data_IF_460236005522
#
_entry.id   IF_460236005522
#
_cell.length_a   1.000
_cell.length_b   1.000
_cell.length_c   1.000
_cell.angle_alpha   90.00
_cell.angle_beta   90.00
_cell.angle_gamma   90.00
#
_symmetry.space_group_name_H-M   'P 1'
#
loop_
_entity.id
_entity.type
_entity.pdbx_description
1 polymer ?
#
# COMPACT_ATOMS: atom_id res chain seq x y z
N UNK A 1 29.96 -0.16 -28.43
CA UNK A 1 28.97 0.47 -27.63
C UNK A 1 28.56 -0.54 -26.42
N UNK A 2 28.79 0.14 -25.59
CA UNK A 2 28.85 -1.16 -24.74
C UNK A 2 27.02 -1.31 -23.96
N UNK A 3 26.98 -2.46 -23.84
CA UNK A 3 25.63 -2.93 -23.10
C UNK A 3 25.79 -2.75 -21.35
N UNK A 4 25.21 -0.95 -21.08
CA UNK A 4 25.00 -0.96 -19.76
C UNK A 4 24.07 -1.23 -19.18
N UNK A 5 24.46 -2.62 -18.27
CA UNK A 5 23.32 -2.87 -17.51
C UNK A 5 23.11 -2.44 -16.10
N UNK A 6 21.61 -1.36 -16.57
CA UNK A 6 20.82 -1.10 -15.48
C UNK A 6 20.87 -1.65 -14.44
N UNK A 7 21.76 -0.86 -13.29
CA UNK A 7 21.53 -1.26 -12.35
C UNK A 7 20.13 -1.40 -11.71
N UNK A 8 19.42 -2.29 -11.69
CA UNK A 8 17.82 -2.31 -11.59
C UNK A 8 18.25 -1.65 -9.64
N UNK A 9 19.13 -2.71 -9.24
CA UNK A 9 19.02 -2.73 -7.68
C UNK A 9 19.11 -1.30 -6.78
N UNK A 10 19.85 -0.23 -7.71
CA UNK A 10 19.98 1.19 -7.14
C UNK A 10 18.74 2.14 -7.93
N UNK A 11 17.87 1.55 -8.35
CA UNK A 11 17.04 2.66 -8.87
C UNK A 11 15.99 3.46 -7.96
N UNK A 12 15.94 4.67 -7.96
CA UNK A 12 15.30 5.54 -7.58
C UNK A 12 13.37 4.97 -7.14
N UNK A 13 13.05 4.75 -6.17
CA UNK A 13 11.12 4.80 -6.07
C UNK A 13 10.93 6.10 -7.23
N UNK A 14 9.79 5.53 -7.89
CA UNK A 14 9.49 6.28 -9.30
C UNK A 14 7.93 6.17 -9.06
N UNK A 15 7.43 7.17 -9.77
CA UNK A 15 5.58 7.20 -9.57
C UNK A 15 5.42 5.50 -10.37
N UNK A 16 4.14 5.01 -10.10
CA UNK A 16 3.46 3.89 -10.67
C UNK A 16 2.96 4.64 -12.58
N UNK A 17 2.76 3.55 -13.55
CA UNK A 17 2.94 4.31 -14.99
C UNK A 17 1.57 4.30 -14.90
N UNK A 18 0.64 4.32 -13.94
CA UNK A 18 -1.11 4.12 -13.99
C UNK A 18 -0.94 6.23 -13.93
N UNK A 19 -0.09 6.57 -13.13
CA UNK A 19 -0.19 8.51 -12.61
C UNK A 19 0.20 9.47 -13.90
N UNK A 20 0.94 8.13 -14.92
CA UNK A 20 0.63 9.22 -16.13
C UNK A 20 -0.78 9.23 -16.93
N UNK A 21 -1.63 8.34 -16.51
CA UNK A 21 -2.89 8.12 -17.36
C UNK A 21 -4.27 8.71 -16.14
N UNK A 22 -3.91 8.32 -15.15
CA UNK A 22 -4.98 8.59 -14.04
C UNK A 22 -4.53 9.49 -13.18
N UNK A 23 -3.36 9.99 -13.20
CA UNK A 23 -2.92 10.91 -11.94
C UNK A 23 -3.91 11.95 -11.57
N UNK A 24 -5.33 12.68 -12.21
CA UNK A 24 -5.95 13.57 -12.10
C UNK A 24 -7.05 12.31 -10.81
N UNK A 25 -7.07 11.07 -11.42
CA UNK A 25 -8.21 10.43 -10.45
C UNK A 25 -8.10 10.07 -9.45
N UNK A 26 -6.42 9.56 -9.35
CA UNK A 26 -5.84 9.69 -7.94
C UNK A 26 -6.27 10.98 -7.00
N UNK A 27 -5.57 12.24 -7.78
CA UNK A 27 -5.87 13.23 -6.85
C UNK A 27 -7.39 13.48 -6.48
N UNK A 28 -8.15 13.12 -7.36
CA UNK A 28 -9.67 13.34 -6.73
C UNK A 28 -9.90 12.59 -5.74
N UNK A 29 -9.35 11.21 -5.54
CA UNK A 29 -9.25 10.18 -4.68
C UNK A 29 -8.94 10.72 -3.63
N UNK A 30 -7.71 11.35 -3.72
CA UNK A 30 -6.74 11.22 -2.28
C UNK A 30 -7.85 12.35 -1.38
N UNK A 31 -8.21 13.57 -2.38
CA UNK A 31 -9.17 14.39 -1.89
C UNK A 31 -9.91 14.56 -1.27
N UNK A 32 -10.62 13.02 -1.93
CA UNK A 32 -12.15 12.73 -1.74
C UNK A 32 -12.10 11.93 -0.34
N UNK A 33 -11.41 10.85 0.33
CA UNK A 33 -11.21 10.02 1.22
C UNK A 33 -10.15 10.60 2.43
N UNK A 34 -9.48 12.15 2.11
CA UNK A 34 -8.88 12.50 2.94
C UNK A 34 -8.75 12.45 4.48
N UNK A 35 -9.88 12.81 4.88
CA UNK A 35 -10.69 12.54 6.54
C UNK A 35 -10.46 10.84 6.54
N UNK A 36 -11.08 10.02 5.78
CA UNK A 36 -10.76 9.01 6.09
C UNK A 36 -9.14 8.62 6.28
N UNK A 37 -8.51 8.75 5.31
CA UNK A 37 -7.37 8.31 5.15
C UNK A 37 -6.58 8.66 6.40
N UNK A 38 -6.31 9.93 6.80
CA UNK A 38 -6.25 10.80 8.29
C UNK A 38 -7.14 10.07 9.46
N UNK A 39 -7.80 9.37 9.63
CA UNK A 39 -8.60 8.57 10.20
C UNK A 39 -7.96 7.50 10.45
N UNK A 40 -7.62 6.94 9.09
CA UNK A 40 -6.92 5.62 9.10
C UNK A 40 -6.08 5.70 9.85
N UNK A 41 -4.35 6.84 9.61
CA UNK A 41 -3.51 7.05 9.88
C UNK A 41 -3.51 6.77 11.63
N UNK A 42 -4.65 7.56 12.60
CA UNK A 42 -4.83 7.15 13.94
C UNK A 42 -5.09 6.32 14.07
N UNK A 43 -5.79 5.80 13.56
CA UNK A 43 -6.15 4.39 14.00
C UNK A 43 -4.42 3.72 14.28
N UNK A 44 -3.45 3.47 13.26
CA UNK A 44 -2.35 2.82 12.87
C UNK A 44 -1.17 3.46 14.50
N UNK A 45 -1.14 4.67 14.61
CA UNK A 45 -0.78 5.43 15.52
C UNK A 45 -1.42 4.74 17.22
N UNK A 46 -2.72 4.44 17.42
CA UNK A 46 -3.15 4.76 18.39
C UNK A 46 -3.11 3.24 18.92
N UNK A 47 -3.23 2.23 17.67
CA UNK A 47 -3.26 0.74 18.10
C UNK A 47 -2.70 -0.19 17.60
N UNK A 48 -1.45 0.63 16.73
CA UNK A 48 -0.31 -0.14 16.45
C UNK A 48 1.02 0.32 16.07
N UNK A 49 1.06 1.28 17.27
CA UNK A 49 2.30 1.90 17.24
C UNK A 49 3.56 1.95 17.09
N UNK A 50 4.19 0.41 16.97
CA UNK A 50 5.64 0.25 16.62
C UNK A 50 5.28 -0.11 15.00
N UNK A 51 4.50 -0.81 14.19
CA UNK A 51 4.54 -1.02 13.04
C UNK A 51 3.94 0.27 12.16
N UNK A 52 3.40 1.45 12.80
CA UNK A 52 3.23 2.64 12.43
C UNK A 52 4.83 3.29 11.99
N UNK A 53 5.32 3.08 13.35
CA UNK A 53 6.99 3.97 13.56
C UNK A 53 7.77 3.32 12.51
N UNK A 54 7.50 1.97 12.01
CA UNK A 54 8.41 0.99 11.29
C UNK A 54 8.10 1.87 9.64
N UNK A 55 6.84 2.02 9.53
CA UNK A 55 6.19 2.26 8.02
C UNK A 55 6.58 3.89 7.81
N UNK A 56 6.24 4.61 9.02
CA UNK A 56 6.27 6.28 8.84
C UNK A 56 7.96 6.67 8.62
N UNK A 57 8.77 5.36 9.18
CA UNK A 57 10.14 5.92 9.06
C UNK A 57 10.98 5.58 7.17
N UNK A 58 9.85 4.89 6.19
CA UNK A 58 10.37 4.54 5.00
C UNK A 58 9.86 6.11 4.32
N UNK A 59 8.03 6.17 4.95
CA UNK A 59 8.06 7.52 4.25
C UNK A 59 8.40 8.51 4.38
N UNK A 60 9.00 8.96 5.74
CA UNK A 60 10.41 10.07 5.81
C UNK A 60 11.47 9.83 4.80
N UNK A 61 11.84 8.49 4.58
CA UNK A 61 13.28 8.33 3.97
C UNK A 61 12.82 8.03 2.39
N UNK A 62 11.96 8.93 1.51
CA UNK A 62 11.44 8.91 0.75
C UNK A 62 12.43 9.94 -0.50
N UNK A 63 13.16 9.87 -1.19
CA UNK A 63 13.83 10.40 -2.17
C UNK A 63 13.19 11.95 -2.59
N UNK A 64 13.60 13.20 -2.67
CA UNK A 64 12.90 14.26 -3.07
C UNK A 64 12.72 14.99 -2.36
N UNK A 65 11.72 14.53 -0.73
CA UNK A 65 11.14 14.81 0.31
C UNK A 65 9.92 15.27 -0.20
N UNK A 66 9.21 14.04 -0.57
CA UNK A 66 8.04 13.13 -0.89
C UNK A 66 7.19 13.03 -0.15
N UNK A 67 6.35 13.27 0.05
CA UNK A 67 5.66 13.02 1.21
C UNK A 67 3.92 11.93 1.00
N UNK A 68 4.19 11.04 1.64
CA UNK A 68 2.85 10.33 1.14
C UNK A 68 1.38 10.49 1.56
N UNK A 69 0.52 10.26 0.61
CA UNK A 69 -0.86 10.88 0.78
C UNK A 69 -1.73 9.70 1.45
N UNK A 70 -1.42 8.86 1.73
CA UNK A 70 -1.67 7.20 2.27
C UNK A 70 -1.22 6.80 4.06
N UNK A 71 -0.48 8.20 4.36
CA UNK A 71 0.07 7.51 5.80
C UNK A 71 -0.65 6.48 6.68
N UNK A 72 0.35 5.60 7.24
CA UNK A 72 1.79 5.66 6.70
C UNK A 72 2.25 4.58 5.53
N UNK A 73 1.38 4.42 4.74
CA UNK A 73 1.87 3.55 3.74
C UNK A 73 2.61 4.63 2.34
N UNK A 74 2.77 3.82 1.42
CA UNK A 74 3.70 4.74 0.50
C UNK A 74 2.80 4.32 -1.05
N UNK A 75 2.24 3.54 -0.91
CA UNK A 75 1.17 3.47 -2.06
C UNK A 75 0.35 2.62 -1.98
N UNK A 76 -0.86 3.12 -3.03
CA UNK A 76 -1.97 2.30 -2.92
C UNK A 76 -2.60 1.79 -4.43
N UNK A 77 -3.26 0.55 -4.24
CA UNK A 77 -3.81 0.20 -5.16
C UNK A 77 -5.29 0.36 -5.31
N UNK A 78 -5.99 0.80 -6.18
CA UNK A 78 -7.55 1.01 -6.53
C UNK A 78 -7.97 -0.61 -6.97
N UNK A 79 -8.60 -1.20 -7.04
CA UNK A 79 -9.59 -2.43 -7.16
C UNK A 79 -10.83 -2.35 -7.70
N UNK A 80 -11.16 -1.89 -8.63
CA UNK A 80 -12.59 -1.98 -9.67
C UNK A 80 -13.48 -3.00 -9.45
N UNK A 81 -13.89 -3.34 -9.14
CA UNK A 81 -15.21 -4.84 -9.30
C UNK A 81 -14.02 -6.08 -9.59
N UNK A 82 -12.97 -6.33 -8.49
CA UNK A 82 -12.47 -7.30 -8.67
C UNK A 82 -12.94 -8.56 -7.71
N UNK A 83 -12.63 -9.45 -8.17
CA UNK A 83 -12.22 -10.59 -6.95
C UNK A 83 -11.13 -11.58 -7.25
N UNK A 84 -10.16 -11.72 -6.16
CA UNK A 84 -8.50 -12.18 -6.21
C UNK A 84 -8.88 -13.73 -5.99
N UNK A 85 -7.62 -14.13 -6.60
CA UNK A 85 -7.99 -15.66 -5.88
C UNK A 85 -6.32 -15.62 -4.59
N UNK A 86 -6.22 -16.71 -4.04
CA UNK A 86 -5.95 -17.03 -3.15
C UNK A 86 -4.50 -16.71 -3.39
N UNK A 87 -3.68 -15.49 -2.76
CA UNK A 87 -2.58 -15.33 -2.80
C UNK A 87 -1.69 -14.42 -1.61
N UNK A 88 -0.25 -14.06 -1.81
CA UNK A 88 0.84 -13.30 -0.79
C UNK A 88 0.83 -12.84 -1.22
N UNK A 89 1.40 -11.14 -0.74
CA UNK A 89 2.14 -9.99 -1.37
C UNK A 89 3.51 -10.06 -0.78
N UNK A 90 4.49 -10.92 -1.34
CA UNK A 90 5.35 -11.55 -0.58
C UNK A 90 6.46 -10.11 -0.66
N UNK A 91 6.49 -9.50 -1.37
CA UNK A 91 6.96 -8.03 -1.29
C UNK A 91 6.40 -6.78 -0.65
N UNK A 92 5.62 -6.89 0.22
CA UNK A 92 4.70 -6.16 1.19
C UNK A 92 5.30 -6.18 2.51
N UNK A 93 5.85 -5.20 2.90
CA UNK A 93 6.26 -4.99 4.29
C UNK A 93 5.51 -4.69 5.27
N UNK A 94 5.35 -6.04 6.18
CA UNK A 94 5.00 -5.75 7.77
C UNK A 94 3.03 -5.91 7.52
N UNK A 95 2.66 -4.82 7.31
CA UNK A 95 1.36 -4.89 6.96
C UNK A 95 0.57 -4.69 5.53
N UNK A 96 -0.78 -4.67 5.50
CA UNK A 96 -1.23 -3.67 3.99
C UNK A 96 -2.81 -3.55 5.00
N UNK A 97 -3.28 -2.90 4.39
CA UNK A 97 -4.70 -2.75 4.49
C UNK A 97 -5.50 -2.52 3.45
N UNK A 98 -7.00 -2.90 3.83
CA UNK A 98 -8.13 -3.45 2.57
C UNK A 98 -8.99 -2.41 2.69
N UNK A 99 -9.41 -1.17 2.57
CA UNK A 99 -10.35 -0.58 2.62
C UNK A 99 -11.81 -0.99 1.78
N UNK A 100 -12.89 -1.50 1.90
CA UNK A 100 -13.61 -1.73 0.50
C UNK A 100 -15.19 -0.81 0.90
N UNK A 101 -15.10 -0.42 -0.61
CA UNK A 101 -16.39 0.77 -0.68
C UNK A 101 -17.59 0.28 -1.72
N UNK A 102 -18.44 0.85 -2.18
CA UNK A 102 -19.27 0.72 -2.92
C UNK A 102 -21.05 0.23 -2.37
N UNK A 103 -21.43 -0.38 -3.32
CA UNK A 103 -22.97 -0.60 -2.90
C UNK A 103 -23.00 -2.00 -3.58
N UNK A 104 -22.69 -3.21 -2.79
CA UNK A 104 -22.05 -4.24 -2.89
C UNK A 104 -22.97 -5.88 -1.91
N UNK A 105 -23.43 -6.92 -2.16
CA UNK A 105 -23.22 -8.09 -1.14
C UNK A 105 -22.38 -9.29 -1.60
N UNK A 106 -21.53 -9.50 -0.42
CA UNK A 106 -21.21 -11.07 -0.36
C UNK A 106 -20.05 -10.18 -0.63
N UNK A 107 -18.54 -10.62 -1.10
CA UNK A 107 -17.35 -10.43 -1.09
C UNK A 107 -16.03 -10.26 -0.14
N UNK A 108 -16.71 -11.01 1.05
CA UNK A 108 -15.85 -11.33 2.13
C UNK A 108 -14.38 -11.58 1.85
N UNK A 109 -13.61 -10.83 2.48
CA UNK A 109 -12.02 -11.86 2.64
C UNK A 109 -11.74 -12.46 3.44
N UNK A 110 -11.13 -13.55 2.91
CA UNK A 110 -10.74 -14.72 3.52
C UNK A 110 -9.18 -14.69 3.83
N UNK A 111 -8.53 -14.65 5.39
CA UNK A 111 -7.29 -14.74 5.72
C UNK A 111 -7.17 -16.85 6.20
N UNK A 112 -6.42 -17.19 5.52
CA UNK A 112 -6.48 -18.73 5.13
C UNK A 112 -5.96 -19.70 6.78
N UNK A 113 -4.90 -18.51 6.78
CA UNK A 113 -4.02 -19.36 7.93
C UNK A 113 -4.47 -19.28 9.62
N UNK A 114 -5.17 -17.84 9.30
CA UNK A 114 -5.88 -17.51 10.43
C UNK A 114 -7.28 -18.37 10.81
N UNK A 115 -7.50 -18.91 9.59
CA UNK A 115 -9.00 -19.68 9.33
C UNK A 115 -10.03 -18.65 9.58
N UNK A 116 -9.40 -17.23 9.39
CA UNK A 116 -10.98 -16.11 9.54
C UNK A 116 -11.66 -15.61 7.99
N UNK A 117 -12.85 -15.06 7.94
CA UNK A 117 -13.85 -14.57 6.54
C UNK A 117 -14.38 -13.63 7.65
N UNK A 118 -13.25 -12.39 6.89
CA UNK A 118 -13.97 -11.05 7.51
C UNK A 118 -15.21 -10.40 6.32
N UNK A 119 -16.55 -10.57 7.01
CA UNK A 119 -17.82 -9.79 6.45
C UNK A 119 -17.73 -8.64 5.73
N UNK A 120 -16.61 -8.01 4.62
CA UNK A 120 -16.51 -6.26 4.79
C UNK A 120 -17.84 -6.24 4.08
N UNK A 121 -18.21 -4.75 5.14
CA UNK A 121 -19.12 -3.94 4.45
C UNK A 121 -18.62 -2.89 4.14
N UNK A 122 -19.37 -1.92 3.10
CA UNK A 122 -19.06 -0.78 2.67
C UNK A 122 -18.32 0.35 3.64
N UNK A 123 -17.45 0.98 3.72
CA UNK A 123 -16.15 1.83 4.58
C UNK A 123 -15.76 0.91 5.59
N UNK A 124 -15.62 -0.72 5.61
CA UNK A 124 -15.06 -1.14 6.47
C UNK A 124 -13.76 -1.75 6.25
N UNK A 125 -12.55 -1.38 6.52
CA UNK A 125 -11.23 -1.89 6.70
C UNK A 125 -10.80 -2.91 7.42
N UNK A 126 -9.58 -3.92 6.31
CA UNK A 126 -8.93 -4.58 7.67
C UNK A 126 -7.34 -4.63 7.62
N UNK A 127 -6.43 -4.65 8.32
CA UNK A 127 -5.09 -4.37 8.48
C UNK A 127 -4.69 -5.97 8.22
N UNK A 128 -3.90 -6.73 7.69
CA UNK A 128 -2.81 -7.85 7.06
C UNK A 128 -1.70 -7.77 7.04
N UNK A 129 -1.22 -9.04 7.40
CA UNK A 129 0.28 -9.58 6.97
C UNK A 129 0.16 -10.04 5.73
N UNK A 130 -0.01 -9.47 4.57
CA UNK A 130 -0.61 -10.02 3.24
C UNK A 130 0.81 -10.61 2.58
N UNK A 131 1.92 -10.80 3.51
CA UNK A 131 3.40 -11.68 2.63
C UNK A 131 3.29 -13.14 3.58
N UNK A 132 2.60 -13.02 4.64
CA UNK A 132 2.87 -14.13 5.52
C UNK A 132 1.36 -15.25 5.47
N UNK A 133 0.26 -13.56 4.92
CA UNK A 133 -0.94 -14.76 5.20
C UNK A 133 -1.65 -14.58 3.84
N UNK A 134 -2.01 -16.06 3.17
CA UNK A 134 -2.84 -15.93 2.01
C UNK A 134 -4.21 -15.73 2.25
N UNK A 135 -4.59 -14.79 1.58
CA UNK A 135 -5.63 -14.18 1.23
C UNK A 135 -6.37 -13.77 -0.22
N UNK A 136 -7.94 -14.08 -0.17
CA UNK A 136 -8.60 -13.70 -1.64
C UNK A 136 -9.87 -13.40 -0.92
N UNK A 137 -10.62 -12.84 -1.92
CA UNK A 137 -11.70 -12.33 -1.34
C UNK A 137 -12.96 -13.14 -1.78
N UNK A 138 -14.08 -13.75 -1.04
CA UNK A 138 -15.22 -14.65 -1.90
C UNK A 138 -16.07 -14.01 -3.06
N UNK A 139 -17.16 -14.35 -3.67
CA UNK A 139 -17.70 -14.05 -5.14
C UNK A 139 -18.68 -12.78 -3.87
N UNK A 140 -18.91 -11.56 -4.81
CA UNK A 140 -19.85 -10.61 -5.02
C UNK A 140 -20.83 -10.67 -5.70
N UNK A 141 -21.46 -9.55 -5.35
CA UNK A 141 -22.72 -8.78 -6.54
C UNK A 141 -22.65 -7.64 -6.59
N UNK A 142 -22.88 -6.44 -7.14
CA UNK A 142 -23.05 -5.15 -6.94
C UNK A 142 -22.05 -4.73 -7.50
N UNK A 143 -21.50 -3.35 -7.06
CA UNK A 143 -20.15 -2.55 -7.62
C UNK A 143 -19.23 -2.50 -6.06
N UNK A 144 -18.43 -2.88 -6.51
CA UNK A 144 -17.50 -2.94 -5.14
C UNK A 144 -15.89 -2.90 -5.79
N UNK A 145 -15.45 -1.55 -5.06
CA UNK A 145 -13.98 -1.51 -5.14
C UNK A 145 -13.61 -1.52 -3.84
N UNK A 146 -12.47 -1.83 -3.51
CA UNK A 146 -11.13 -1.43 -2.51
C UNK A 146 -9.96 -0.88 -2.51
N UNK A 147 -9.48 0.09 -1.83
CA UNK A 147 -8.18 0.68 -1.75
C UNK A 147 -7.64 -0.60 -0.91
N UNK A 148 -6.25 -0.73 -1.51
CA UNK A 148 -5.14 -1.55 -1.03
C UNK A 148 -4.01 -1.16 -0.36
N UNK A 149 -3.81 -0.79 0.46
CA UNK A 149 -2.35 -0.10 0.74
C UNK A 149 -1.53 -0.57 1.29
N UNK A 150 -0.11 -0.36 0.97
CA UNK A 150 0.63 -1.24 1.04
C UNK A 150 2.41 -0.36 0.97
N UNK A 151 3.24 -1.20 1.88
CA UNK A 151 4.46 -0.84 0.98
C UNK A 151 5.74 -1.59 0.93
N UNK A 152 6.09 -1.51 0.02
CA UNK A 152 7.19 -2.39 -0.39
C UNK A 152 8.54 -2.48 0.40
N UNK A 153 9.06 -3.89 0.82
CA UNK A 153 10.04 -4.11 1.64
C UNK A 153 11.52 -3.81 1.00
N UNK A 154 11.48 -3.47 -0.08
CA UNK A 154 12.67 -2.85 -0.72
C UNK A 154 13.22 -1.57 -0.24
N UNK A 155 11.98 -0.68 -0.14
CA UNK A 155 12.38 0.41 1.01
C UNK A 155 13.04 0.19 2.40
N UNK A 156 13.53 -0.90 2.46
CA UNK A 156 14.11 -0.70 4.18
C UNK A 156 15.73 -0.60 3.33
N UNK A 157 16.14 -0.50 2.07
CA UNK A 157 17.70 -0.03 1.78
C UNK A 157 17.65 1.68 1.76
N UNK A 158 16.38 2.16 1.60
CA UNK A 158 16.40 3.64 1.45
C UNK A 158 16.66 3.99 3.24
N UNK A 159 16.04 3.45 4.03
CA UNK A 159 16.02 3.77 5.87
C UNK A 159 17.54 3.47 5.92
N UNK A 160 18.09 2.12 5.93
CA UNK A 160 19.27 1.57 6.29
C UNK A 160 20.54 2.49 5.23
N UNK A 161 19.93 3.23 4.26
CA UNK A 161 21.63 3.97 3.30
C UNK A 161 21.20 4.83 2.69
N UNK A 162 19.98 4.88 2.42
CA UNK A 162 19.41 5.44 1.15
C UNK A 162 19.58 4.85 -0.60
N UNK A 163 19.67 3.52 0.05
CA UNK A 163 20.40 2.82 -1.10
C UNK A 163 21.63 2.80 -1.86
N UNK A 164 22.65 3.24 -0.81
CA UNK A 164 24.13 3.51 -1.25
C UNK A 164 24.20 4.65 -1.58
N UNK A 165 22.97 5.84 -1.57
CA UNK A 165 23.25 7.19 -2.07
C UNK A 165 23.81 7.87 -1.43
N UNK A 166 23.65 7.89 0.11
CA UNK A 166 24.18 8.72 0.98
C UNK A 166 25.13 9.21 1.08
N UNK A 167 25.90 9.09 -0.06
CA UNK A 167 27.51 9.66 0.00
C UNK A 167 26.98 10.57 -1.10
N UNK A 168 26.18 10.98 -1.96
CA UNK A 168 25.88 11.53 -2.92
C UNK A 168 25.51 13.27 -2.43
N UNK A 169 25.93 13.97 -2.48
CA UNK A 169 26.11 15.62 -2.28
C UNK A 169 24.46 16.38 -2.91
N UNK A 170 24.19 15.27 -4.13
CA UNK A 170 23.39 15.54 -5.23
C UNK A 170 21.93 15.39 -4.90
N UNK A 171 21.86 14.27 -3.65
CA UNK A 171 20.49 13.74 -3.33
C UNK A 171 19.78 14.45 -1.87
N UNK A 172 20.56 14.92 -1.24
CA UNK A 172 19.93 15.40 0.00
C UNK A 172 18.81 16.82 -0.31
#
# INVERSE_FOLDING_TARGET
>A
LGNSRTNVWQMLPYMSKDMAEYGQLFDNLVRAFREVFMWIENVFEVHLPCDYEVLAEITDSLPGNSISEVMPFVSVVLNLNVRTEAHRDKWDKNLCLVLCTGDFSGGALVLKEQGLVLEHQNGDFAIVRSSESTHFNLNYTGRRASFVMQTDMEFDKWVEGQNDWGHSDFFL
#
